data_IF_628669114183
#
_entry.id   IF_628669114183
#
_cell.length_a   1.000
_cell.length_b   1.000
_cell.length_c   1.000
_cell.angle_alpha   90.00
_cell.angle_beta   90.00
_cell.angle_gamma   90.00
#
_symmetry.space_group_name_H-M   'P 1'
#
loop_
_entity.id
_entity.type
_entity.pdbx_description
1 polymer ?
#
# COMPACT_ATOMS: atom_id res chain seq x y z
N UNK A 1 -13.52 -13.48 2.84
CA UNK A 1 -13.90 -11.71 2.10
C UNK A 1 -13.96 -11.19 1.33
N UNK A 2 -15.39 -10.75 1.35
CA UNK A 2 -15.84 -10.15 0.13
C UNK A 2 -14.80 -9.18 -0.79
N UNK A 3 -15.17 -9.48 -1.86
CA UNK A 3 -14.38 -8.29 -3.10
C UNK A 3 -15.73 -7.20 -3.18
N UNK A 4 -14.25 -6.05 -2.80
CA UNK A 4 -14.89 -4.83 -3.30
C UNK A 4 -15.32 -4.47 -4.47
N UNK A 5 -16.77 -4.29 -4.54
CA UNK A 5 -16.86 -3.24 -5.94
C UNK A 5 -15.80 -2.35 -6.67
N UNK A 6 -15.62 -1.85 -7.86
CA UNK A 6 -14.65 -1.16 -8.36
C UNK A 6 -15.28 -0.06 -8.19
N UNK A 7 -16.14 0.48 -8.28
CA UNK A 7 -16.97 1.79 -7.68
C UNK A 7 -16.58 2.28 -6.45
N UNK A 8 -16.82 1.22 -5.62
CA UNK A 8 -16.39 1.71 -4.07
C UNK A 8 -14.90 1.68 -3.78
N UNK A 9 -13.70 0.80 -4.49
CA UNK A 9 -12.80 1.20 -4.39
C UNK A 9 -12.18 2.72 -4.98
N UNK A 10 -12.68 2.84 -6.04
CA UNK A 10 -12.34 4.64 -6.72
C UNK A 10 -13.04 5.90 -6.00
N UNK A 11 -14.21 4.99 -4.80
CA UNK A 11 -14.61 5.97 -4.04
C UNK A 11 -13.55 6.18 -2.96
N UNK A 12 -13.07 5.31 -2.18
CA UNK A 12 -12.30 5.25 -1.21
C UNK A 12 -10.86 5.59 -1.72
N UNK A 13 -10.22 5.80 -2.65
CA UNK A 13 -9.44 6.19 -3.09
C UNK A 13 -9.46 7.94 -3.42
N UNK A 14 -10.42 8.42 -3.69
CA UNK A 14 -9.96 9.63 -3.50
C UNK A 14 -9.87 10.10 -1.95
N UNK A 15 -9.76 9.36 -1.03
CA UNK A 15 -9.02 9.89 0.26
C UNK A 15 -7.68 9.71 0.08
N UNK A 16 -6.40 8.94 -0.54
CA UNK A 16 -5.39 7.92 -0.91
C UNK A 16 -4.81 8.32 -2.00
N UNK A 17 -4.04 9.95 -1.97
CA UNK A 17 -3.49 10.30 -3.04
C UNK A 17 -2.45 9.55 -3.21
N UNK A 18 -2.50 9.30 -4.45
CA UNK A 18 -1.29 8.62 -5.02
C UNK A 18 -1.17 7.22 -5.44
N UNK A 19 -2.79 6.58 -4.68
CA UNK A 19 -2.82 5.23 -4.84
C UNK A 19 -3.95 5.01 -6.23
N UNK A 20 -3.61 4.51 -6.75
CA UNK A 20 -4.44 3.82 -8.06
C UNK A 20 -4.47 2.13 -7.90
N UNK A 21 -5.60 2.19 -8.59
CA UNK A 21 -6.42 0.65 -9.00
C UNK A 21 -5.64 0.42 -10.36
N UNK A 22 -4.89 -0.65 -9.87
CA UNK A 22 -4.49 -1.09 -11.43
C UNK A 22 -4.77 -2.86 -11.31
N UNK A 23 -5.62 -2.99 -12.92
CA UNK A 23 -6.22 -3.91 -12.86
C UNK A 23 -6.94 -4.28 -11.12
N UNK A 24 -6.22 -5.58 -10.90
CA UNK A 24 -6.89 -6.52 -9.67
C UNK A 24 -6.44 -6.21 -8.52
N UNK A 25 -5.48 -4.58 -8.15
CA UNK A 25 -4.41 -4.58 -7.47
C UNK A 25 -4.26 -3.00 -6.72
N UNK A 26 -4.15 -3.09 -6.01
CA UNK A 26 -3.69 -1.20 -5.42
C UNK A 26 -2.39 -1.07 -5.89
N UNK A 27 -1.64 -0.27 -6.13
CA UNK A 27 -0.50 0.08 -6.18
C UNK A 27 -0.26 2.07 -5.59
N UNK A 28 1.17 2.24 -4.90
CA UNK A 28 1.85 3.15 -4.96
C UNK A 28 3.23 3.21 -4.69
N UNK A 29 3.95 4.52 -5.02
CA UNK A 29 4.67 4.38 -5.48
C UNK A 29 5.42 5.99 -4.63
N UNK A 30 6.23 5.55 -3.07
CA UNK A 30 6.78 6.74 -2.73
C UNK A 30 8.34 6.92 -2.69
N UNK A 31 8.85 8.40 -2.80
CA UNK A 31 9.96 8.85 -3.20
C UNK A 31 10.42 9.17 -1.35
N UNK A 32 11.71 9.25 -0.97
CA UNK A 32 12.46 8.94 0.54
C UNK A 32 13.96 10.31 0.03
N UNK A 33 13.94 10.74 0.73
CA UNK A 33 15.36 11.70 0.67
C UNK A 33 16.59 10.77 0.50
N UNK A 34 16.68 9.32 0.54
CA UNK A 34 17.99 8.91 0.73
C UNK A 34 17.71 7.27 1.00
N UNK A 35 18.43 6.14 0.25
CA UNK A 35 18.29 5.05 0.65
C UNK A 35 18.18 4.61 1.55
N UNK A 36 18.67 4.78 2.83
CA UNK A 36 18.59 4.62 4.22
C UNK A 36 17.00 5.12 4.47
N UNK A 37 16.72 6.24 4.33
CA UNK A 37 14.89 6.76 4.53
C UNK A 37 13.96 5.60 3.89
N UNK A 38 14.32 5.22 2.47
CA UNK A 38 13.60 4.67 1.74
C UNK A 38 13.44 2.64 2.95
N UNK A 39 14.90 2.60 2.69
CA UNK A 39 14.68 0.76 3.72
C UNK A 39 14.07 1.25 5.01
N UNK A 40 13.84 2.03 5.64
CA UNK A 40 13.51 2.76 6.87
C UNK A 40 11.95 2.48 6.81
N UNK A 41 11.34 2.93 5.73
CA UNK A 41 10.11 3.17 5.32
C UNK A 41 9.71 1.52 5.06
N UNK A 42 10.47 1.09 4.20
CA UNK A 42 10.13 -0.86 3.97
C UNK A 42 9.46 -1.68 5.33
N UNK A 43 10.55 -1.09 6.00
CA UNK A 43 10.45 -2.02 7.61
C UNK A 43 9.24 -1.89 8.37
N UNK A 44 8.69 -0.74 8.69
CA UNK A 44 7.77 -0.29 8.94
C UNK A 44 6.80 -0.61 8.55
N UNK A 45 6.35 -0.60 7.10
CA UNK A 45 5.20 -1.34 6.10
C UNK A 45 5.33 -2.95 6.61
N UNK A 46 6.36 -3.29 6.33
CA UNK A 46 6.71 -4.79 6.96
C UNK A 46 5.83 -4.89 8.48
N UNK A 47 5.90 -4.53 9.35
CA UNK A 47 5.54 -4.17 10.71
C UNK A 47 4.23 -4.14 10.80
N UNK A 48 3.22 -3.03 9.91
CA UNK A 48 2.02 -2.50 9.99
C UNK A 48 1.37 -4.07 9.29
N UNK A 49 1.79 -4.79 8.01
CA UNK A 49 1.43 -5.85 7.78
C UNK A 49 1.52 -7.14 8.55
N UNK A 50 2.12 -6.99 9.55
CA UNK A 50 2.30 -8.06 10.39
C UNK A 50 1.21 -8.09 11.56
N UNK A 51 0.66 -6.62 12.01
CA UNK A 51 -0.02 -6.27 12.45
C UNK A 51 -1.63 -6.77 12.47
N UNK A 52 -1.65 -6.25 10.64
CA UNK A 52 -2.83 -6.64 10.05
C UNK A 52 -2.90 -8.11 9.69
N UNK A 53 -1.58 -8.95 9.51
CA UNK A 53 -2.09 -10.10 9.28
C UNK A 53 -2.26 -10.39 7.06
N UNK A 54 -2.12 -9.41 6.62
CA UNK A 54 -2.47 -8.63 5.33
C UNK A 54 -0.80 -8.22 4.81
N UNK A 55 -0.64 -9.00 3.99
CA UNK A 55 1.16 -8.82 2.90
C UNK A 55 0.84 -8.42 1.48
N UNK A 56 1.66 -6.67 1.31
CA UNK A 56 1.71 -6.26 -0.19
C UNK A 56 3.03 -7.11 -0.65
N UNK A 57 3.03 -6.90 -2.13
CA UNK A 57 4.32 -6.70 -2.97
C UNK A 57 5.49 -5.32 -2.73
N UNK A 58 6.63 -5.48 -1.89
CA UNK A 58 7.58 -4.57 -1.59
C UNK A 58 8.78 -4.69 -2.39
N UNK A 59 8.99 -3.30 -3.22
CA UNK A 59 9.56 -2.95 -3.94
C UNK A 59 10.53 -2.12 -3.88
N UNK A 60 12.02 -2.24 -3.16
CA UNK A 60 12.84 -1.20 -2.14
C UNK A 60 14.16 -0.76 -3.80
N UNK A 61 13.34 0.28 -4.21
CA UNK A 61 14.72 0.95 -4.89
C UNK A 61 15.50 1.83 -4.53
N UNK A 62 16.47 2.78 -4.86
CA UNK A 62 17.62 3.63 -4.59
C UNK A 62 17.04 4.49 -3.38
N UNK A 63 15.57 4.94 -3.88
CA UNK A 63 15.36 6.07 -3.03
C UNK A 63 13.08 6.24 -3.12
N UNK A 64 13.45 5.31 -3.40
CA UNK A 64 11.92 4.65 -3.59
C UNK A 64 11.40 3.54 -3.56
N UNK A 65 10.19 3.51 -2.72
CA UNK A 65 9.33 2.19 -2.46
C UNK A 65 8.17 2.15 -3.10
N UNK A 66 7.85 1.07 -3.25
CA UNK A 66 6.66 0.85 -4.64
C UNK A 66 5.73 -0.76 -4.24
N UNK A 67 4.71 -0.52 -3.19
CA UNK A 67 3.67 -1.44 -3.20
C UNK A 67 2.92 -1.61 -4.25
N UNK A 68 2.67 -3.26 -4.20
CA UNK A 68 1.22 -3.62 -4.71
C UNK A 68 0.65 -4.63 -4.10
N UNK A 69 -0.54 -4.29 -4.10
CA UNK A 69 -1.08 -5.31 -3.01
C UNK A 69 -2.50 -5.74 -3.64
N UNK A 70 -2.97 -6.91 -3.16
CA UNK A 70 -4.41 -7.51 -3.63
C UNK A 70 -4.57 -8.61 -2.62
N UNK A 71 -5.77 -9.39 -2.65
CA UNK A 71 -6.13 -10.20 -1.40
C UNK A 71 -5.79 -11.62 -2.28
N UNK A 72 -4.88 -12.49 -2.23
CA UNK A 72 -4.70 -13.60 -2.65
C UNK A 72 -5.88 -15.00 -2.55
N UNK A 73 -6.54 -14.65 -0.55
CA UNK A 73 -7.68 -15.91 -0.28
C UNK A 73 -8.67 -15.66 -2.17
N UNK A 74 -8.98 -14.49 -2.10
CA UNK A 74 -9.75 -14.32 -3.10
C UNK A 74 -9.92 -14.24 -4.60
N UNK A 75 -8.65 -14.85 -5.03
CA UNK A 75 -8.34 -14.87 -6.21
C UNK A 75 -7.52 -13.44 -7.03
N UNK A 76 -6.95 -13.24 -5.84
CA UNK A 76 -6.40 -11.90 -6.18
C UNK A 76 -6.84 -10.26 -6.56
N UNK A 77 -8.11 -10.71 -6.11
CA UNK A 77 -9.00 -8.92 -5.72
C UNK A 77 -8.66 -8.04 -4.99
N UNK A 78 -9.02 -6.75 -4.85
CA UNK A 78 -9.29 -5.77 -4.02
C UNK A 78 -9.93 -6.33 -2.77
N UNK A 79 -9.82 -6.11 -1.94
CA UNK A 79 -11.02 -6.01 -0.84
C UNK A 79 -10.85 -5.12 0.44
N UNK A 80 -11.47 -4.91 1.57
CA UNK A 80 -11.24 -3.91 2.47
C UNK A 80 -9.97 -3.99 3.52
N UNK A 81 -9.19 -5.21 3.27
CA UNK A 81 -8.18 -5.49 3.64
C UNK A 81 -6.82 -4.73 2.93
N UNK A 82 -7.15 -4.73 1.89
CA UNK A 82 -6.16 -3.57 1.25
C UNK A 82 -6.16 -2.35 1.14
N UNK A 83 -7.63 -2.18 1.56
CA UNK A 83 -7.67 -0.43 1.85
C UNK A 83 -7.75 -0.22 2.76
N UNK A 84 -7.48 -0.96 3.93
CA UNK A 84 -7.11 -0.88 5.41
C UNK A 84 -5.70 -0.53 5.31
N UNK A 85 -4.80 -1.19 4.68
CA UNK A 85 -3.31 -1.29 4.54
C UNK A 85 -3.15 0.14 4.05
N UNK A 86 -3.58 0.22 2.98
CA UNK A 86 -3.16 1.58 2.42
C UNK A 86 -4.03 2.48 3.08
N UNK A 87 -4.23 2.97 3.79
CA UNK A 87 -4.76 3.51 4.79
C UNK A 87 -3.62 4.29 5.79
N UNK A 88 -3.33 3.08 6.17
CA UNK A 88 -2.31 2.73 7.47
C UNK A 88 -0.93 3.04 7.01
N UNK A 89 -0.70 2.94 5.55
CA UNK A 89 0.68 3.19 5.00
C UNK A 89 0.26 4.75 4.60
N UNK A 90 -0.66 5.33 4.25
CA UNK A 90 -0.57 6.71 3.65
C UNK A 90 -0.43 7.15 5.34
N UNK A 91 -0.82 7.43 6.40
CA UNK A 91 -1.00 7.93 7.26
C UNK A 91 0.76 7.68 7.97
N UNK A 92 1.30 6.65 7.79
CA UNK A 92 3.07 6.50 8.47
C UNK A 92 4.01 7.12 7.29
N UNK A 93 3.43 6.86 6.01
CA UNK A 93 4.77 7.73 5.18
C UNK A 93 5.12 9.02 5.11
N UNK A 94 4.65 9.80 6.00
CA UNK A 94 4.92 11.17 5.74
C UNK A 94 6.14 11.65 7.01
N UNK A 95 5.36 10.54 8.37
CA UNK A 95 6.81 10.43 9.04
C UNK A 95 7.94 9.86 8.59
N UNK A 96 7.99 9.26 7.40
CA UNK A 96 9.65 9.07 6.97
C UNK A 96 10.12 10.04 5.84
N UNK A 97 9.24 11.32 5.85
CA UNK A 97 9.81 12.25 4.61
C UNK A 97 9.13 11.61 3.22
N UNK A 98 8.12 10.52 3.50
CA UNK A 98 7.55 10.33 1.79
C UNK A 98 7.02 11.12 0.85
N UNK A 99 7.39 11.19 -0.26
CA UNK A 99 6.13 11.83 -0.88
C UNK A 99 5.40 11.42 -2.16
#
# INVERSE_FOLDING_TARGET
>A
MPVEPRKEIESQLADLPGWSLDGDHLTRSYRLASHPAATALVVHIAQVQEELDHHSDLTLGYDTVTLTVNTHSVGGAVTELDLALARRVENLAPGHGAV
#
